data_IF_651563475945
#
_entry.id   IF_651563475945
#
_cell.length_a   1.000
_cell.length_b   1.000
_cell.length_c   1.000
_cell.angle_alpha   90.00
_cell.angle_beta   90.00
_cell.angle_gamma   90.00
#
_symmetry.space_group_name_H-M   'P 1'
#
loop_
_entity.id
_entity.type
_entity.pdbx_description
1 polymer ?
#
# COMPACT_ATOMS: atom_id res chain seq x y z
N UNK A 1 -19.96 -29.01 50.24
CA UNK A 1 -19.42 -29.12 48.84
C UNK A 1 -19.01 -29.86 48.26
N UNK A 2 -19.95 -31.13 47.59
CA UNK A 2 -19.23 -32.41 47.16
C UNK A 2 -18.07 -32.57 45.69
N UNK A 3 -17.25 -33.42 46.08
CA UNK A 3 -16.14 -33.22 45.29
C UNK A 3 -16.56 -33.21 43.77
N UNK A 4 -17.64 -33.59 43.11
CA UNK A 4 -18.33 -33.53 41.70
C UNK A 4 -18.45 -31.65 41.62
N UNK A 5 -18.88 -31.31 42.48
CA UNK A 5 -19.51 -29.51 42.61
C UNK A 5 -18.27 -29.30 42.23
N UNK A 6 -16.98 -29.30 43.12
CA UNK A 6 -15.41 -29.21 42.95
C UNK A 6 -14.88 -29.17 41.36
N UNK A 7 -14.80 -30.59 40.69
CA UNK A 7 -14.83 -31.10 39.46
C UNK A 7 -14.92 -29.99 38.49
N UNK A 8 -16.86 -29.57 38.48
CA UNK A 8 -17.69 -28.81 37.56
C UNK A 8 -16.82 -27.26 37.56
N UNK A 9 -16.82 -26.77 39.00
CA UNK A 9 -16.70 -25.38 38.98
C UNK A 9 -15.25 -25.17 38.43
N UNK A 10 -13.87 -25.99 38.73
CA UNK A 10 -13.00 -25.90 37.93
C UNK A 10 -12.74 -26.31 37.06
N UNK A 11 -13.44 -26.87 36.01
CA UNK A 11 -13.67 -27.28 34.72
C UNK A 11 -14.26 -26.23 33.97
N UNK A 12 -15.11 -25.53 34.46
CA UNK A 12 -15.57 -24.70 34.26
C UNK A 12 -15.09 -23.10 33.80
N UNK A 13 -14.08 -22.96 34.65
CA UNK A 13 -13.41 -21.86 34.77
C UNK A 13 -12.09 -22.29 34.03
N UNK A 14 -11.33 -23.56 33.67
CA UNK A 14 -10.44 -23.47 32.97
C UNK A 14 -10.94 -23.83 31.69
N UNK A 15 -11.99 -23.88 31.20
CA UNK A 15 -12.62 -23.76 30.08
C UNK A 15 -12.78 -22.25 29.68
N UNK A 16 -13.27 -21.58 30.14
CA UNK A 16 -13.54 -20.02 30.31
C UNK A 16 -12.12 -19.50 30.13
N UNK A 17 -11.65 -19.79 30.94
CA UNK A 17 -9.55 -19.06 30.61
C UNK A 17 -8.78 -19.74 28.82
N UNK A 18 -9.02 -21.15 28.62
CA UNK A 18 -8.80 -21.16 27.70
C UNK A 18 -9.63 -20.35 26.51
N UNK A 19 -10.63 -20.10 26.59
CA UNK A 19 -11.83 -19.25 25.51
C UNK A 19 -11.30 -17.97 25.63
N UNK A 20 -10.84 -17.65 26.86
CA UNK A 20 -10.40 -16.34 26.55
C UNK A 20 -9.23 -16.13 26.43
N UNK A 21 -8.55 -17.34 26.33
CA UNK A 21 -6.84 -17.15 25.92
C UNK A 21 -7.23 -17.14 24.21
N UNK A 22 -7.66 -17.89 23.77
CA UNK A 22 -8.22 -18.04 22.04
C UNK A 22 -8.51 -16.58 21.89
N UNK A 23 -9.60 -15.84 22.00
CA UNK A 23 -9.97 -14.96 21.50
C UNK A 23 -9.00 -13.50 21.91
N UNK A 24 -8.27 -13.54 22.87
CA UNK A 24 -7.52 -12.34 23.45
C UNK A 24 -5.90 -12.69 23.09
N UNK A 25 -5.58 -13.82 23.14
CA UNK A 25 -4.51 -14.57 22.58
C UNK A 25 -4.21 -14.22 20.70
N UNK A 26 -4.87 -14.67 20.18
CA UNK A 26 -5.21 -14.07 18.74
C UNK A 26 -4.45 -12.36 18.45
N UNK A 27 -4.27 -11.55 19.59
CA UNK A 27 -4.28 -9.98 19.02
C UNK A 27 -3.05 -9.80 18.07
N UNK A 28 -2.96 -10.72 16.93
CA UNK A 28 -1.98 -11.02 15.87
C UNK A 28 -2.54 -11.69 15.13
N UNK A 29 -3.66 -12.38 14.78
CA UNK A 29 -3.96 -13.28 13.59
C UNK A 29 -4.82 -12.55 12.77
N UNK A 30 -5.85 -11.54 12.98
CA UNK A 30 -6.69 -11.25 12.00
C UNK A 30 -7.43 -9.90 11.90
N UNK A 31 -6.26 -8.97 12.39
CA UNK A 31 -6.59 -7.63 12.06
C UNK A 31 -5.47 -7.39 10.98
N UNK A 32 -4.62 -8.52 10.71
CA UNK A 32 -3.71 -8.31 9.57
C UNK A 32 -4.19 -8.36 8.19
N UNK A 33 -5.53 -8.51 7.48
CA UNK A 33 -6.12 -8.79 6.47
C UNK A 33 -6.87 -7.53 6.27
N UNK A 34 -5.62 -6.28 6.03
CA UNK A 34 -6.99 -4.99 5.09
C UNK A 34 -5.66 -4.32 4.36
N UNK A 35 -5.11 -5.10 3.36
CA UNK A 35 -4.64 -4.36 2.07
C UNK A 35 -4.58 -5.71 1.30
N UNK A 36 -6.01 -5.37 0.57
CA UNK A 36 -5.84 -5.69 -0.18
C UNK A 36 -5.70 -5.07 -1.52
N UNK A 37 -4.32 -4.61 -1.85
CA UNK A 37 -3.92 -3.60 -2.97
C UNK A 37 -4.76 -4.14 -4.15
N UNK A 38 -5.94 -3.05 -4.09
CA UNK A 38 -6.54 -2.45 -5.46
C UNK A 38 -6.05 -1.86 -6.61
N UNK A 39 -4.50 -2.25 -7.02
CA UNK A 39 -4.08 -1.49 -7.78
C UNK A 39 -4.27 0.29 -7.97
N UNK A 40 -3.87 0.75 -6.71
CA UNK A 40 -3.60 2.31 -5.85
C UNK A 40 -2.42 2.58 -6.42
N UNK A 41 -1.81 3.16 -7.12
CA UNK A 41 -0.43 4.12 -7.33
C UNK A 41 -0.73 5.00 -5.77
N UNK A 42 0.08 5.20 -5.34
CA UNK A 42 0.24 6.17 -4.03
C UNK A 42 0.42 7.43 -5.17
N UNK A 43 -0.01 8.41 -4.68
CA UNK A 43 0.18 9.86 -5.13
C UNK A 43 1.99 9.77 -5.59
N UNK A 44 2.50 9.23 -4.35
CA UNK A 44 3.79 9.60 -4.53
C UNK A 44 4.97 8.63 -5.99
N UNK A 45 3.88 7.62 -6.88
CA UNK A 45 4.50 6.84 -7.62
C UNK A 45 3.87 7.89 -9.06
N UNK A 46 2.79 8.95 -8.80
CA UNK A 46 2.75 9.57 -9.84
C UNK A 46 4.21 9.83 -10.25
N UNK A 47 4.56 9.43 -11.68
CA UNK A 47 6.04 10.12 -12.59
C UNK A 47 5.96 11.34 -12.59
N UNK A 48 4.72 11.87 -13.21
CA UNK A 48 4.61 13.36 -13.78
C UNK A 48 2.68 13.46 -13.55
N UNK A 49 2.64 14.73 -13.48
CA UNK A 49 1.34 15.19 -13.58
C UNK A 49 1.25 16.76 -14.33
N UNK A 50 2.44 16.88 -15.08
CA UNK A 50 2.67 17.83 -16.06
C UNK A 50 3.77 18.09 -16.67
N UNK A 51 3.86 18.48 -17.80
CA UNK A 51 5.09 18.61 -19.13
C UNK A 51 5.99 18.76 -18.26
N UNK A 52 5.94 19.79 -17.24
CA UNK A 52 6.90 20.91 -16.53
C UNK A 52 7.46 19.88 -15.34
N UNK A 53 6.90 18.85 -14.69
CA UNK A 53 7.73 17.43 -14.28
C UNK A 53 8.78 16.99 -15.26
N UNK A 54 8.54 16.79 -16.72
CA UNK A 54 9.52 16.30 -17.31
C UNK A 54 10.58 16.86 -18.07
N UNK A 55 10.83 18.33 -17.43
CA UNK A 55 11.75 19.00 -18.23
C UNK A 55 13.19 18.51 -18.07
N UNK A 56 13.44 17.83 -18.90
CA UNK A 56 14.99 17.33 -19.01
C UNK A 56 16.28 18.36 -19.15
N UNK A 57 15.57 19.24 -19.02
CA UNK A 57 16.81 21.02 -19.42
C UNK A 57 17.52 20.89 -20.77
N UNK A 58 16.89 19.84 -21.88
CA UNK A 58 17.22 19.93 -23.12
C UNK A 58 16.22 20.54 -23.95
N UNK A 59 16.69 21.74 -24.14
CA UNK A 59 16.30 22.58 -25.29
C UNK A 59 15.75 21.99 -27.08
N UNK A 60 16.26 21.24 -27.02
CA UNK A 60 16.57 20.63 -28.45
C UNK A 60 14.85 19.42 -27.92
N UNK A 61 14.77 18.64 -26.82
CA UNK A 61 13.93 18.06 -26.57
C UNK A 61 12.24 18.31 -26.38
N UNK A 62 11.11 18.06 -26.79
CA UNK A 62 9.81 18.50 -26.46
C UNK A 62 9.32 17.39 -25.39
N UNK A 63 9.24 18.19 -23.90
CA UNK A 63 8.94 16.77 -22.66
C UNK A 63 7.45 16.74 -22.90
N UNK A 64 6.87 15.87 -22.33
CA UNK A 64 4.96 15.00 -22.56
C UNK A 64 5.50 14.62 -21.42
N UNK A 65 4.76 14.73 -20.67
CA UNK A 65 4.04 13.62 -19.70
C UNK A 65 2.62 12.73 -20.16
N UNK A 66 2.83 11.56 -20.38
CA UNK A 66 1.75 10.88 -20.84
C UNK A 66 1.24 10.30 -19.31
N UNK A 67 0.00 10.06 -19.85
CA UNK A 67 -1.09 9.80 -18.58
C UNK A 67 -0.95 10.81 -17.66
N UNK A 68 -1.17 11.76 -17.77
CA UNK A 68 -0.34 13.08 -16.38
C UNK A 68 -1.76 12.75 -15.27
N UNK A 69 -0.97 12.68 -13.97
CA UNK A 69 -1.87 12.40 -13.01
C UNK A 69 -2.09 11.22 -12.47
N UNK A 70 -1.74 10.00 -13.57
CA UNK A 70 -2.03 8.65 -12.99
C UNK A 70 -1.03 7.95 -12.73
N UNK A 71 -1.28 6.00 -12.36
CA UNK A 71 -0.14 5.48 -11.65
C UNK A 71 0.44 5.43 -13.09
N UNK A 72 0.43 5.33 -14.15
CA UNK A 72 1.05 5.01 -15.48
C UNK A 72 1.62 6.41 -15.91
N UNK A 73 1.87 7.14 -15.38
CA UNK A 73 2.33 8.64 -15.68
C UNK A 73 4.21 7.98 -16.18
N UNK A 74 4.26 8.22 -17.46
CA UNK A 74 6.19 8.45 -17.51
C UNK A 74 6.26 9.66 -18.89
N UNK A 75 7.50 10.01 -18.45
CA UNK A 75 8.02 10.88 -19.17
C UNK A 75 8.46 10.79 -20.75
N UNK A 76 8.28 11.10 -21.63
CA UNK A 76 8.56 11.33 -22.98
C UNK A 76 9.34 12.44 -23.64
N UNK A 77 10.48 11.96 -23.80
CA UNK A 77 11.09 13.18 -24.42
C UNK A 77 11.17 12.82 -25.79
N UNK A 78 10.71 13.84 -26.39
CA UNK A 78 10.90 13.92 -28.29
C UNK A 78 11.65 15.34 -28.76
N UNK A 79 12.47 14.67 -29.52
CA UNK A 79 13.81 15.67 -30.57
C UNK A 79 12.91 16.71 -31.23
N UNK A 80 13.44 17.54 -31.09
CA UNK A 80 13.01 18.24 -32.02
C UNK A 80 13.89 18.32 -33.55
N UNK A 81 13.32 18.38 -34.32
CA UNK A 81 13.85 17.83 -35.80
C UNK A 81 14.45 19.60 -35.99
N UNK A 82 16.09 19.23 -36.58
CA UNK A 82 16.65 20.73 -36.47
C UNK A 82 17.58 21.32 -35.40
N UNK A 83 17.19 20.73 -34.15
CA UNK A 83 17.39 21.50 -32.98
C UNK A 83 18.85 21.28 -32.61
N UNK A 84 20.27 22.58 -32.76
CA UNK A 84 21.55 21.84 -32.55
C UNK A 84 21.53 22.59 -30.94
N UNK A 85 22.40 21.28 -29.91
CA UNK A 85 22.13 21.39 -28.47
C UNK A 85 23.58 22.64 -28.59
N UNK A 86 23.32 23.37 -28.14
CA UNK A 86 24.19 24.52 -27.48
C UNK A 86 24.66 25.78 -28.42
N UNK A 87 24.10 25.89 -29.45
CA UNK A 87 24.18 26.88 -30.35
C UNK A 87 23.20 27.94 -30.65
#
# INVERSE_FOLDING_TARGET
>A
MDSRTIGIVTGTAFSLLVIALLIYGFRGGITGMTSMEIGSCNASEIICSANQNCDDQNRCTRDICIYPGTCKSYCYHELIKGCIEGR
#
